data_IF_299259498037
#
_entry.id   IF_299259498037
#
_cell.length_a   1.000
_cell.length_b   1.000
_cell.length_c   1.000
_cell.angle_alpha   90.00
_cell.angle_beta   90.00
_cell.angle_gamma   90.00
#
_symmetry.space_group_name_H-M   'P 1'
#
loop_
_entity.id
_entity.type
_entity.pdbx_description
1 polymer ?
#
# COMPACT_ATOMS: atom_id res chain seq x y z
N UNK A 1 -14.17 -1.20 -16.95
CA UNK A 1 -13.57 -0.01 -16.22
C UNK A 1 -12.59 0.57 -16.78
N UNK A 2 -11.82 -0.18 -17.36
CA UNK A 2 -10.99 0.37 -18.29
C UNK A 2 -11.13 1.08 -19.97
N UNK A 3 -12.21 0.77 -20.32
CA UNK A 3 -12.87 1.12 -21.83
C UNK A 3 -13.34 2.44 -21.29
N UNK A 4 -13.56 3.22 -20.51
CA UNK A 4 -14.52 4.40 -20.24
C UNK A 4 -13.06 5.92 -20.32
N UNK A 5 -12.04 5.77 -20.14
CA UNK A 5 -10.65 5.92 -19.73
C UNK A 5 -9.77 6.58 -20.85
N UNK A 6 -10.14 7.26 -21.70
CA UNK A 6 -9.04 7.76 -22.65
C UNK A 6 -7.55 7.49 -22.94
N UNK A 7 -7.08 8.20 -21.85
CA UNK A 7 -5.82 8.37 -21.63
C UNK A 7 -5.44 6.99 -21.04
N UNK A 8 -5.96 6.03 -20.49
CA UNK A 8 -5.59 4.86 -20.08
C UNK A 8 -5.17 4.05 -21.78
N UNK A 9 -6.45 4.49 -22.35
CA UNK A 9 -6.27 3.91 -23.72
C UNK A 9 -4.95 3.76 -24.19
N UNK A 10 -4.80 5.29 -24.41
CA UNK A 10 -3.32 5.82 -25.33
C UNK A 10 -2.33 5.24 -24.89
N UNK A 11 -2.39 5.08 -23.37
CA UNK A 11 -1.16 4.44 -22.29
C UNK A 11 -1.04 3.26 -23.01
N UNK A 12 -2.02 2.41 -22.72
CA UNK A 12 -2.01 0.98 -23.13
C UNK A 12 -2.18 0.59 -24.81
N UNK A 13 -2.03 1.66 -25.56
CA UNK A 13 -1.87 1.36 -27.04
C UNK A 13 -0.50 1.62 -27.47
N UNK A 14 0.21 2.51 -26.61
CA UNK A 14 1.54 3.35 -27.31
C UNK A 14 2.89 3.17 -26.50
N UNK A 15 2.05 2.77 -25.36
CA UNK A 15 3.31 2.71 -24.29
C UNK A 15 3.68 1.60 -23.63
N UNK A 16 4.78 1.54 -23.17
CA UNK A 16 5.80 0.75 -22.14
C UNK A 16 5.03 0.51 -20.83
N UNK A 17 4.05 -0.56 -20.34
CA UNK A 17 3.10 -0.40 -19.47
C UNK A 17 3.47 -2.00 -18.22
N UNK A 18 2.75 -1.79 -16.76
CA UNK A 18 2.62 -2.63 -16.18
C UNK A 18 1.12 -2.45 -15.67
N UNK A 19 0.53 -3.51 -16.01
CA UNK A 19 -1.01 -3.83 -15.33
C UNK A 19 -1.50 -4.32 -14.11
N UNK A 20 -1.65 -4.39 -13.08
CA UNK A 20 -1.96 -4.38 -12.13
C UNK A 20 -3.57 -4.89 -11.72
N UNK A 21 -4.12 -6.20 -12.33
CA UNK A 21 -5.40 -6.48 -12.76
C UNK A 21 -5.64 -7.06 -10.74
N UNK A 22 -6.28 -6.43 -10.20
CA UNK A 22 -7.03 -7.30 -8.99
C UNK A 22 -8.35 -8.68 -9.31
N UNK A 23 -7.69 -9.32 -8.52
CA UNK A 23 -9.18 -10.57 -8.95
C UNK A 23 -10.37 -10.27 -8.39
N UNK A 24 -11.64 -10.45 -8.59
CA UNK A 24 -12.91 -10.86 -8.43
C UNK A 24 -13.04 -10.53 -7.07
N UNK A 25 -12.17 -11.73 -6.36
CA UNK A 25 -12.52 -11.25 -5.02
C UNK A 25 -12.16 -9.87 -4.24
N UNK A 26 -11.03 -9.67 -5.02
CA UNK A 26 -10.60 -8.69 -4.27
C UNK A 26 -11.32 -7.00 -4.49
N UNK A 27 -11.59 -7.40 -5.67
CA UNK A 27 -12.84 -6.68 -6.21
C UNK A 27 -14.15 -6.43 -5.48
N UNK A 28 -14.72 -7.76 -5.04
CA UNK A 28 -15.93 -7.53 -4.40
C UNK A 28 -15.67 -7.27 -2.93
N UNK A 29 -14.60 -7.29 -2.43
CA UNK A 29 -13.87 -7.25 -0.76
C UNK A 29 -14.09 -5.48 -0.94
N UNK A 30 -13.61 -4.88 -1.58
CA UNK A 30 -13.17 -3.61 -1.83
C UNK A 30 -14.19 -2.65 -2.41
N UNK A 31 -15.51 -3.07 -2.78
CA UNK A 31 -16.68 -2.77 -3.77
C UNK A 31 -16.60 -1.35 -2.90
N UNK A 32 -16.80 -1.11 -1.62
CA UNK A 32 -17.47 0.18 -1.22
C UNK A 32 -16.97 1.46 -1.41
N UNK A 33 -15.50 1.08 -1.04
CA UNK A 33 -14.13 1.87 -1.28
C UNK A 33 -14.02 2.35 -2.28
N UNK A 34 -14.15 1.32 -3.83
CA UNK A 34 -14.54 1.88 -5.19
C UNK A 34 -15.41 2.83 -5.17
N UNK A 35 -16.45 3.08 -5.06
CA UNK A 35 -17.47 3.37 -5.54
C UNK A 35 -17.59 5.13 -5.41
N UNK A 36 -17.40 5.87 -6.70
CA UNK A 36 -17.15 7.17 -6.70
C UNK A 36 -15.94 7.11 -6.54
N UNK A 37 -14.88 6.39 -6.91
CA UNK A 37 -13.12 6.18 -7.19
C UNK A 37 -12.82 6.08 -8.42
N UNK A 38 -13.57 5.16 -8.77
CA UNK A 38 -13.28 4.59 -9.89
C UNK A 38 -12.23 4.78 -11.18
N UNK A 39 -11.88 5.75 -11.36
CA UNK A 39 -11.31 6.58 -12.45
C UNK A 39 -9.79 6.86 -11.84
N UNK A 40 -9.72 6.99 -10.61
CA UNK A 40 -8.77 6.86 -10.09
C UNK A 40 -7.69 5.86 -9.44
N UNK A 41 -8.66 4.73 -8.93
CA UNK A 41 -8.25 3.64 -8.84
C UNK A 41 -7.65 3.10 -9.94
N UNK A 42 -8.10 2.49 -11.24
CA UNK A 42 -8.28 2.21 -12.07
C UNK A 42 -6.63 3.33 -12.77
N UNK A 43 -6.68 4.54 -13.02
CA UNK A 43 -5.20 4.50 -13.11
C UNK A 43 -3.91 4.63 -11.93
N UNK A 44 -4.11 4.56 -11.02
CA UNK A 44 -3.12 3.63 -9.61
C UNK A 44 -3.04 2.12 -10.15
N UNK A 45 -3.15 1.58 -10.28
CA UNK A 45 -3.09 0.03 -11.28
C UNK A 45 -2.15 -0.02 -12.21
N UNK A 46 -1.70 1.40 -13.06
CA UNK A 46 -1.10 0.89 -14.21
C UNK A 46 0.03 2.18 -13.99
N UNK A 47 1.28 1.21 -14.42
CA UNK A 47 2.42 1.72 -14.28
C UNK A 47 3.16 2.05 -15.73
N UNK A 48 3.68 3.32 -15.77
CA UNK A 48 3.97 3.87 -17.00
C UNK A 48 5.44 3.51 -17.36
N UNK A 49 5.69 2.32 -16.92
CA UNK A 49 7.20 1.32 -17.42
C UNK A 49 7.13 0.01 -16.81
N UNK A 50 7.46 -0.82 -17.73
CA UNK A 50 7.58 -2.15 -17.77
C UNK A 50 8.64 -2.92 -16.22
N UNK A 51 7.79 -3.45 -15.22
CA UNK A 51 8.26 -3.70 -13.85
C UNK A 51 8.41 -5.14 -14.01
N UNK A 52 9.56 -5.75 -14.36
CA UNK A 52 9.98 -7.26 -14.43
C UNK A 52 10.77 -7.41 -12.60
N UNK A 53 10.11 -8.75 -12.58
CA UNK A 53 10.51 -9.19 -11.42
C UNK A 53 12.08 -9.53 -10.83
N UNK A 54 12.86 -9.13 -11.85
CA UNK A 54 14.09 -8.99 -11.52
C UNK A 54 14.81 -7.57 -11.00
N UNK A 55 14.04 -6.48 -11.55
CA UNK A 55 14.15 -5.20 -10.89
C UNK A 55 13.35 -5.10 -9.46
N UNK A 56 13.03 -5.76 -8.88
CA UNK A 56 12.22 -5.60 -7.30
C UNK A 56 13.49 -5.74 -6.35
N UNK A 57 13.79 -5.16 -5.74
CA UNK A 57 12.49 -4.06 -4.89
C UNK A 57 12.94 -2.49 -5.78
N UNK A 58 11.91 -2.52 -5.62
CA UNK A 58 11.95 -0.43 -6.14
C UNK A 58 10.91 0.39 -6.16
N UNK A 59 10.98 1.36 -5.81
CA UNK A 59 9.71 2.55 -5.77
C UNK A 59 9.59 3.41 -6.86
N UNK A 60 8.25 3.52 -7.15
CA UNK A 60 7.87 4.23 -8.18
C UNK A 60 6.80 5.10 -8.28
N UNK A 61 7.03 6.58 -8.82
CA UNK A 61 5.79 7.26 -8.44
C UNK A 61 4.59 6.64 -9.21
N UNK A 62 3.47 7.19 -9.52
CA UNK A 62 2.29 7.36 -10.25
C UNK A 62 2.20 8.39 -10.88
N UNK A 63 1.35 8.53 -11.94
CA UNK A 63 0.37 9.17 -12.95
C UNK A 63 -0.37 10.01 -12.13
N UNK A 64 -1.04 10.00 -11.08
CA UNK A 64 -1.94 10.60 -10.19
C UNK A 64 -1.66 11.15 -9.73
N UNK A 65 -2.96 12.40 -9.18
CA UNK A 65 -2.18 13.73 -8.69
C UNK A 65 -2.09 13.42 -7.21
N UNK A 66 -1.15 14.25 -6.94
CA UNK A 66 -0.22 13.98 -5.60
C UNK A 66 0.82 13.08 -6.05
N UNK A 67 1.25 12.50 -6.54
CA UNK A 67 1.73 11.50 -7.49
C UNK A 67 2.59 10.01 -6.34
N UNK A 68 0.97 9.53 -5.94
CA UNK A 68 0.96 8.33 -4.56
C UNK A 68 2.23 7.77 -5.07
N UNK A 69 3.32 7.09 -4.33
CA UNK A 69 4.01 6.36 -5.24
C UNK A 69 3.75 4.73 -4.92
N UNK A 70 3.86 3.55 -5.82
CA UNK A 70 3.57 2.26 -5.94
C UNK A 70 5.05 1.45 -5.45
N UNK A 71 4.95 0.94 -4.08
CA UNK A 71 5.96 0.38 -3.84
C UNK A 71 6.37 -1.58 -4.45
N UNK A 72 6.97 -1.73 -4.73
CA UNK A 72 7.31 -2.84 -5.37
C UNK A 72 8.27 -4.25 -4.77
N UNK A 73 8.09 -4.83 -3.93
CA UNK A 73 8.58 -5.54 -3.21
C UNK A 73 8.78 -7.19 -3.11
N UNK A 74 9.83 -7.52 -2.44
CA UNK A 74 9.88 -9.28 -2.29
C UNK A 74 10.40 -9.87 -1.17
N UNK A 75 9.30 -10.35 -0.94
CA UNK A 75 9.85 -11.78 0.23
C UNK A 75 10.61 -13.05 0.49
N UNK A 76 11.70 -12.78 0.74
CA UNK A 76 12.07 -14.22 0.05
C UNK A 76 11.89 -14.96 1.63
N UNK A 77 11.62 -16.32 1.33
CA UNK A 77 11.57 -17.52 2.36
C UNK A 77 12.46 -18.41 2.29
N UNK A 78 12.60 -19.08 2.80
CA UNK A 78 13.39 -21.02 3.03
C UNK A 78 14.09 -21.29 1.50
N UNK A 79 15.08 -21.33 1.46
CA UNK A 79 14.83 -21.85 -0.23
C UNK A 79 14.51 -21.07 -1.24
N UNK A 80 14.40 -21.16 -2.19
CA UNK A 80 14.17 -20.30 -3.73
C UNK A 80 12.87 -20.10 -3.67
N UNK A 81 11.96 -20.26 -2.66
CA UNK A 81 10.47 -19.29 -2.83
C UNK A 81 10.81 -17.85 -2.81
N UNK A 82 9.89 -17.15 -3.18
CA UNK A 82 9.83 -15.80 -3.30
C UNK A 82 8.53 -15.38 -3.86
N UNK A 83 7.93 -14.38 -2.92
CA UNK A 83 6.77 -13.70 -3.08
C UNK A 83 7.12 -12.53 -3.69
N UNK A 84 6.38 -11.81 -4.61
CA UNK A 84 6.47 -10.43 -4.81
C UNK A 84 5.04 -9.97 -4.66
N UNK A 85 5.13 -8.65 -4.35
CA UNK A 85 4.56 -7.52 -3.67
C UNK A 85 4.23 -6.53 -4.53
N UNK A 86 3.25 -5.69 -4.44
CA UNK A 86 2.75 -4.56 -5.27
C UNK A 86 2.33 -3.38 -3.95
N UNK A 87 2.80 -2.53 -3.66
CA UNK A 87 2.18 -2.16 -2.25
C UNK A 87 2.12 -3.68 -1.35
N UNK A 88 0.63 -3.35 -0.78
CA UNK A 88 0.15 -4.72 0.36
C UNK A 88 -0.33 -6.29 -0.47
N UNK A 89 -0.62 -5.58 -1.83
CA UNK A 89 -0.86 -6.61 -2.71
C UNK A 89 -0.39 -7.79 -3.34
N UNK A 90 -0.02 -8.97 -3.16
CA UNK A 90 0.67 -10.20 -3.78
C UNK A 90 0.34 -10.32 -5.61
N UNK A 91 1.20 -10.49 -5.91
CA UNK A 91 0.78 -10.95 -7.16
C UNK A 91 1.12 -12.06 -7.14
N UNK A 92 -0.18 -13.09 -7.51
CA UNK A 92 -0.28 -14.24 -7.87
C UNK A 92 0.18 -14.86 -8.78
N UNK A 93 0.09 -14.19 -10.02
CA UNK A 93 0.24 -14.57 -11.93
C UNK A 93 1.57 -13.40 -12.44
N UNK A 94 1.62 -13.61 -13.33
CA UNK A 94 2.24 -12.86 -14.23
C UNK A 94 2.06 -12.87 -15.49
N UNK A 95 1.67 -11.88 -16.79
CA UNK A 95 2.04 -12.56 -18.02
C UNK A 95 2.34 -10.90 -19.34
N UNK A 96 2.98 -11.90 -19.91
CA UNK A 96 3.44 -10.66 -20.66
C UNK A 96 3.07 -10.61 -21.99
N UNK A 97 3.12 -9.39 -22.37
CA UNK A 97 2.09 -9.20 -23.74
C UNK A 97 2.81 -8.20 -24.37
N UNK A 98 2.08 -8.02 -25.54
CA UNK A 98 2.99 -6.77 -26.94
C UNK A 98 1.18 -6.14 -27.37
N UNK A 99 1.44 -5.15 -27.14
CA UNK A 99 0.40 -3.83 -27.69
C UNK A 99 0.66 -4.13 -29.30
N UNK A 100 -0.57 -3.63 -29.97
CA UNK A 100 -0.67 -3.94 -31.41
C UNK A 100 0.49 -3.03 -32.00
N UNK A 101 1.09 -1.95 -31.03
CA UNK A 101 2.23 -1.17 -31.86
C UNK A 101 3.37 -1.55 -31.57
N UNK A 102 3.57 -2.90 -30.87
CA UNK A 102 4.80 -3.62 -31.03
C UNK A 102 5.37 -3.41 -29.44
N UNK A 103 4.46 -2.69 -28.99
CA UNK A 103 5.04 -2.41 -27.31
C UNK A 103 5.41 -3.55 -26.64
N UNK A 104 5.80 -3.56 -25.18
CA UNK A 104 6.05 -4.63 -24.40
C UNK A 104 5.17 -4.25 -23.31
N UNK A 105 4.36 -5.00 -22.54
CA UNK A 105 4.00 -4.75 -21.50
C UNK A 105 3.74 -6.17 -21.04
N UNK A 106 3.25 -5.68 -19.23
CA UNK A 106 3.22 -6.65 -18.42
C UNK A 106 2.25 -6.72 -17.36
N UNK A 107 1.21 -7.75 -17.39
CA UNK A 107 0.30 -8.14 -16.73
C UNK A 107 0.86 -8.77 -14.92
N UNK A 108 0.10 -7.89 -14.27
CA UNK A 108 0.14 -8.86 -12.35
C UNK A 108 -1.26 -8.92 -12.37
N UNK A 109 -1.83 -9.92 -11.88
CA UNK A 109 -2.61 -10.25 -11.19
C UNK A 109 -2.88 -9.95 -10.13
N UNK A 110 -3.45 -9.20 -8.82
CA UNK A 110 -2.93 -9.37 -7.57
C UNK A 110 -4.26 -9.36 -6.64
N UNK A 111 -4.03 -9.93 -5.63
CA UNK A 111 -5.14 -10.27 -4.71
C UNK A 111 -5.91 -9.07 -3.90
N UNK A 112 -5.17 -7.86 -4.10
CA UNK A 112 -5.64 -6.98 -3.01
C UNK A 112 -5.72 -6.19 -4.28
N UNK A 113 -6.86 -4.68 -3.99
CA UNK A 113 -7.30 -3.54 -4.66
C UNK A 113 -6.00 -2.52 -4.37
N UNK A 114 -5.23 -1.84 -5.00
CA UNK A 114 -4.42 -0.92 -4.96
C UNK A 114 -5.45 0.20 -4.72
N UNK A 115 -4.98 0.74 -3.21
CA UNK A 115 -5.69 2.31 -2.71
C UNK A 115 -4.69 2.68 -2.81
N UNK A 116 -4.74 4.25 -3.56
CA UNK A 116 -3.88 5.20 -3.19
C UNK A 116 -3.79 6.25 -2.32
N UNK A 117 -2.68 6.54 -1.50
CA UNK A 117 -2.26 7.35 -0.52
C UNK A 117 -2.45 8.59 -0.89
N UNK A 118 -4.00 9.58 -1.19
CA UNK A 118 -3.04 11.39 -1.49
C UNK A 118 -3.48 11.65 -0.23
N UNK A 119 -2.76 12.18 0.55
CA UNK A 119 -3.09 13.25 1.23
C UNK A 119 -3.40 14.55 0.82
N UNK A 120 -4.39 15.24 1.30
CA UNK A 120 -4.77 16.71 0.79
C UNK A 120 -3.97 17.69 0.69
N UNK A 121 -2.70 17.19 1.16
CA UNK A 121 -1.14 18.14 1.24
C UNK A 121 -0.05 17.57 0.31
N UNK A 122 -0.50 16.96 -1.02
CA UNK A 122 0.15 16.35 -2.12
C UNK A 122 1.62 15.69 -1.73
N UNK A 123 2.53 15.67 -0.29
CA UNK A 123 3.32 14.35 0.08
C UNK A 123 2.42 13.65 0.48
N UNK A 124 3.30 12.34 0.72
CA UNK A 124 2.91 11.21 1.01
C UNK A 124 3.14 11.37 2.37
N UNK A 125 2.14 10.77 3.45
CA UNK A 125 1.64 10.83 5.17
C UNK A 125 3.13 10.63 6.00
N UNK A 126 3.62 11.38 6.67
CA UNK A 126 4.37 10.11 7.94
C UNK A 126 3.07 9.30 8.87
N UNK A 127 3.69 8.32 9.69
CA UNK A 127 3.40 7.49 10.25
C UNK A 127 2.59 8.25 11.31
N UNK A 128 3.43 9.27 11.94
CA UNK A 128 2.54 10.72 12.75
C UNK A 128 1.78 10.88 12.23
N UNK A 129 1.75 11.84 10.76
CA UNK A 129 0.48 12.35 10.13
C UNK A 129 -0.32 11.34 10.09
N UNK A 130 -0.74 9.91 9.92
CA UNK A 130 -1.58 8.95 9.76
C UNK A 130 -2.02 8.65 11.58
N UNK A 131 -1.06 9.18 12.46
CA UNK A 131 -1.91 8.29 13.79
C UNK A 131 -2.91 9.95 14.16
N UNK A 132 -2.00 11.34 13.74
CA UNK A 132 -2.69 12.79 14.26
C UNK A 132 -4.29 12.41 13.72
N UNK A 133 -5.08 12.30 12.56
CA UNK A 133 -5.69 12.42 11.76
C UNK A 133 -6.11 11.12 10.68
N UNK A 134 -6.44 10.24 11.48
CA UNK A 134 -6.71 8.87 10.90
C UNK A 134 -7.42 8.97 10.26
N UNK A 135 -8.97 9.75 10.03
CA UNK A 135 -10.05 9.63 9.82
C UNK A 135 -9.61 10.45 8.45
N UNK A 136 -8.47 11.07 8.13
CA UNK A 136 -7.99 11.58 6.83
C UNK A 136 -7.53 10.60 5.85
N UNK A 137 -7.62 9.29 6.14
CA UNK A 137 -6.83 8.04 5.64
C UNK A 137 -7.55 6.89 5.83
N UNK A 138 -8.72 6.97 5.79
CA UNK A 138 -9.98 5.92 5.99
C UNK A 138 -9.83 5.10 6.89
N UNK A 139 -8.79 5.56 8.01
CA UNK A 139 -8.86 4.82 9.12
C UNK A 139 -9.95 5.06 10.11
N UNK A 140 -10.39 3.88 10.23
CA UNK A 140 -11.69 4.20 11.56
C UNK A 140 -11.83 3.79 12.93
N UNK A 141 -10.37 3.08 13.07
CA UNK A 141 -10.33 2.71 14.38
C UNK A 141 -9.89 3.94 15.63
N UNK A 142 -9.86 3.93 16.62
CA UNK A 142 -9.86 4.86 17.65
C UNK A 142 -8.30 4.99 18.33
N UNK A 143 -7.97 5.62 17.67
CA UNK A 143 -6.36 5.89 17.78
C UNK A 143 -5.89 7.12 18.49
N UNK A 144 -6.70 7.76 19.00
CA UNK A 144 -6.83 9.03 20.11
C UNK A 144 -5.75 8.81 21.19
N UNK A 145 -6.04 7.25 21.95
CA UNK A 145 -5.55 7.46 23.05
C UNK A 145 -3.69 7.21 22.81
N UNK A 146 -3.60 5.95 21.66
CA UNK A 146 -1.92 5.98 21.36
C UNK A 146 -1.37 7.26 20.87
N UNK A 147 -1.94 8.53 19.61
CA UNK A 147 -1.88 9.45 19.71
C UNK A 147 -1.30 10.29 21.01
N UNK A 148 -2.05 10.35 22.06
CA UNK A 148 -2.06 10.99 23.26
C UNK A 148 -0.91 10.84 23.69
N UNK A 149 -0.48 9.04 24.12
CA UNK A 149 0.67 8.50 24.42
C UNK A 149 2.10 8.89 23.70
N UNK A 150 1.94 8.72 22.13
CA UNK A 150 3.37 9.40 21.46
C UNK A 150 3.71 10.65 21.61
N UNK A 151 2.53 11.33 22.00
CA UNK A 151 3.14 12.71 22.31
C UNK A 151 3.10 13.05 23.76
N UNK A 152 3.00 12.02 24.61
CA UNK A 152 3.50 12.33 26.02
C UNK A 152 4.55 11.57 26.50
N UNK A 153 5.16 10.88 25.62
CA UNK A 153 6.47 10.08 26.20
C UNK A 153 7.24 10.50 25.29
N UNK A 154 7.32 11.34 24.28
CA UNK A 154 8.06 12.13 23.22
C UNK A 154 7.91 11.56 22.12
N UNK A 155 7.82 10.34 22.05
CA UNK A 155 8.18 9.56 20.32
C UNK A 155 7.99 10.12 19.52
N UNK A 156 6.92 11.22 18.85
CA UNK A 156 7.30 12.08 18.06
C UNK A 156 8.04 11.43 16.53
N UNK A 157 9.24 11.84 16.86
CA UNK A 157 10.65 11.88 16.27
C UNK A 157 10.47 10.59 15.79
N UNK A 158 10.19 9.20 16.10
CA UNK A 158 10.36 7.70 15.48
C UNK A 158 9.07 7.57 14.74
N UNK A 159 7.92 8.10 14.91
CA UNK A 159 6.82 8.39 13.63
C UNK A 159 7.30 9.01 12.43
N UNK A 160 8.01 9.86 13.00
CA UNK A 160 8.31 11.03 11.77
C UNK A 160 9.82 10.20 10.70
N UNK A 161 10.06 9.45 11.30
CA UNK A 161 11.10 8.81 10.55
C UNK A 161 10.48 8.19 9.27
N UNK A 162 11.59 8.53 8.09
CA UNK A 162 11.50 7.64 6.99
C UNK A 162 11.94 6.57 6.82
N UNK A 163 11.52 5.80 6.23
CA UNK A 163 11.95 4.59 5.67
C UNK A 163 11.14 3.42 6.09
N UNK A 164 11.47 1.79 5.80
CA UNK A 164 11.08 0.46 5.88
C UNK A 164 10.54 0.10 7.38
N UNK A 165 9.69 0.98 7.47
CA UNK A 165 9.02 0.43 9.29
C UNK A 165 7.50 -0.13 9.42
N UNK A 166 7.24 -0.97 10.14
CA UNK A 166 6.18 -1.47 10.56
C UNK A 166 5.71 -1.22 12.19
N UNK A 167 4.97 -0.22 11.88
CA UNK A 167 4.04 0.00 13.09
C UNK A 167 2.75 -0.86 13.50
N UNK A 168 2.55 -1.53 14.77
CA UNK A 168 1.91 -1.92 15.25
C UNK A 168 0.78 -0.91 16.08
N UNK A 169 -0.15 -0.53 15.60
CA UNK A 169 -1.06 0.67 16.37
C UNK A 169 -2.09 -0.58 16.94
N UNK A 170 -2.07 0.10 18.43
CA UNK A 170 -3.56 -0.65 19.56
C UNK A 170 -4.67 -0.15 19.25
N UNK A 171 -5.47 -0.92 18.92
CA UNK A 171 -6.71 -0.02 18.27
C UNK A 171 -7.66 -0.31 19.77
N UNK A 172 -8.28 0.31 19.90
CA UNK A 172 -8.94 0.77 21.51
C UNK A 172 -8.88 2.05 22.70
N UNK A 173 -9.79 2.47 23.05
CA UNK A 173 -9.71 3.19 24.52
C UNK A 173 -9.16 2.15 25.76
N UNK A 174 -7.94 2.36 26.27
CA UNK A 174 -7.77 1.12 27.12
C UNK A 174 -8.69 1.52 28.57
N UNK A 175 -9.52 0.67 28.86
CA UNK A 175 -10.41 1.50 29.78
C UNK A 175 -9.98 -0.32 31.14
N UNK A 176 -9.16 0.41 31.61
CA UNK A 176 -8.81 -0.62 33.27
C UNK A 176 -7.84 -1.61 32.92
N UNK A 177 -6.91 -1.34 33.90
CA UNK A 177 -5.51 -2.59 33.99
C UNK A 177 -5.01 -3.04 32.28
N UNK A 178 -5.26 -2.79 31.03
CA UNK A 178 -5.40 -2.76 30.02
C UNK A 178 -4.21 -2.05 29.13
N UNK A 179 -3.55 -1.43 29.95
CA UNK A 179 -2.57 -0.23 28.99
C UNK A 179 -1.07 -1.59 29.55
N UNK A 180 -0.82 -2.15 29.93
CA UNK A 180 0.45 -2.91 30.35
C UNK A 180 0.21 -3.92 28.90
N UNK A 181 -1.41 -4.33 28.28
CA UNK A 181 -0.70 -4.83 27.23
C UNK A 181 -0.76 -3.95 25.98
N UNK A 182 -1.11 -2.98 25.77
CA UNK A 182 -0.50 -2.26 24.92
C UNK A 182 0.98 -1.84 24.63
N UNK A 183 1.42 -2.28 26.14
CA UNK A 183 2.97 -1.78 25.69
C UNK A 183 3.66 -3.27 25.81
N UNK A 184 3.06 -3.73 25.87
CA UNK A 184 4.04 -5.24 25.05
C UNK A 184 3.53 -5.47 23.20
N UNK A 185 3.25 -4.61 22.77
CA UNK A 185 2.99 -4.68 21.57
C UNK A 185 4.60 -3.54 21.39
N UNK A 186 4.93 -2.57 21.86
CA UNK A 186 5.67 -2.27 21.38
C UNK A 186 6.98 -2.60 21.28
N UNK A 187 7.08 -3.91 22.80
CA UNK A 187 8.08 -4.51 22.46
C UNK A 187 8.58 -5.80 21.13
N UNK A 188 7.65 -5.27 20.50
CA UNK A 188 7.50 -6.54 19.06
C UNK A 188 7.70 -5.23 17.48
N UNK A 189 8.12 -4.35 18.36
CA UNK A 189 8.35 -3.05 17.27
C UNK A 189 9.85 -3.67 16.22
N UNK A 190 9.73 -4.07 15.61
CA UNK A 190 10.79 -4.75 15.04
C UNK A 190 11.53 -4.30 14.27
N UNK A 191 13.37 -3.26 14.05
CA UNK A 191 13.99 -2.71 13.10
C UNK A 191 14.35 -4.09 12.62
N UNK A 192 14.01 -4.61 11.08
CA UNK A 192 14.22 -5.88 10.54
C UNK A 192 13.34 -7.36 10.97
N UNK A 193 13.23 -8.32 10.14
CA UNK A 193 13.20 -9.83 9.81
C UNK A 193 11.59 -10.34 10.83
N UNK A 194 10.47 -9.96 9.85
CA UNK A 194 9.84 -11.90 9.53
C UNK A 194 8.89 -11.49 10.52
N UNK A 195 7.25 -12.15 9.83
CA UNK A 195 6.43 -12.55 9.73
C UNK A 195 5.45 -13.60 11.35
N UNK A 196 4.43 -12.66 12.03
CA UNK A 196 2.97 -13.59 11.90
C UNK A 196 1.80 -13.14 12.06
N UNK A 197 0.44 -13.30 12.12
CA UNK A 197 -0.78 -13.14 11.73
C UNK A 197 -1.54 -12.10 12.64
N UNK A 198 -1.93 -11.37 12.29
CA UNK A 198 -3.06 -10.99 12.49
C UNK A 198 -3.76 -9.36 12.85
N UNK A 199 -4.98 -9.19 11.88
CA UNK A 199 -5.40 -7.61 11.46
C UNK A 199 -4.97 -6.02 11.80
N UNK A 200 -4.88 -5.78 11.24
CA UNK A 200 -4.26 -4.48 10.77
C UNK A 200 -2.65 -4.25 10.32
N UNK A 201 -2.11 -4.65 9.85
CA UNK A 201 -0.41 -4.60 9.44
C UNK A 201 -0.16 -3.39 8.43
N UNK A 202 -0.30 -2.18 9.24
CA UNK A 202 0.14 -0.89 8.37
C UNK A 202 1.67 -0.87 8.07
N UNK A 203 1.90 -1.76 7.09
CA UNK A 203 3.22 -1.52 6.45
C UNK A 203 3.48 0.41 5.66
N UNK A 204 3.67 0.65 6.48
CA UNK A 204 4.24 2.71 5.82
C UNK A 204 5.30 2.91 5.80
N UNK A 205 6.04 3.17 4.82
CA UNK A 205 7.47 3.85 4.54
C UNK A 205 8.26 2.60 5.01
#
# INVERSE_FOLDING_TARGET
MVNRDEVLRKLLQYWPVTVFAPTNDAIEKSNEWIVGRENKVVSYHVLNQVAEKTTFPFKSPTSLAGSPPLYLSVKEGPGFWKEYYVNNAKILRSEDYVSQEGTKQLLYVIDEILQPYVSSTSLPPTALDLLDKPELYDIREPLSAFDFRVKQEGLQELFMREGNNTFFLPVGAGVGHSFNRQQEVDKWVSPQDSVLLCDAVLNYI
#
